data_IF_485174287606
#
_entry.id   IF_485174287606
#
_cell.length_a   1.000
_cell.length_b   1.000
_cell.length_c   1.000
_cell.angle_alpha   90.00
_cell.angle_beta   90.00
_cell.angle_gamma   90.00
#
_symmetry.space_group_name_H-M   'P 1'
#
loop_
_entity.id
_entity.type
_entity.pdbx_description
1 polymer ?
#
# COMPACT_ATOMS: atom_id res chain seq x y z
N UNK A 1 2.66 -5.07 22.95
CA UNK A 1 3.34 -4.05 22.01
C UNK A 1 3.17 -3.73 20.60
N UNK A 2 2.64 -2.33 20.49
CA UNK A 2 2.88 -1.89 18.76
C UNK A 2 3.82 -2.79 17.88
N UNK A 3 4.19 -3.89 16.95
CA UNK A 3 5.38 -4.20 16.35
C UNK A 3 5.41 -3.19 15.64
N UNK A 4 6.92 -3.03 15.26
CA UNK A 4 7.87 -2.01 15.01
C UNK A 4 7.37 -1.08 13.58
N UNK A 5 6.41 -1.44 12.89
CA UNK A 5 5.89 -1.06 11.59
C UNK A 5 4.53 -0.10 12.17
N UNK A 6 3.62 -0.70 13.38
CA UNK A 6 2.65 0.11 13.98
C UNK A 6 3.07 1.42 14.83
N UNK A 7 4.17 1.55 14.80
CA UNK A 7 4.71 2.68 15.65
C UNK A 7 5.53 3.90 14.09
N UNK A 8 5.68 3.24 13.38
CA UNK A 8 6.55 3.83 12.09
C UNK A 8 5.12 4.79 11.49
N UNK A 9 4.03 3.43 11.21
CA UNK A 9 2.84 4.37 10.64
C UNK A 9 2.32 5.39 11.46
N UNK A 10 1.91 4.87 12.52
CA UNK A 10 1.73 6.29 13.54
C UNK A 10 2.29 7.10 13.19
N UNK A 11 4.07 7.36 13.77
CA UNK A 11 4.44 8.55 13.15
C UNK A 11 4.64 9.12 11.87
N UNK A 12 4.15 8.27 11.10
CA UNK A 12 3.86 8.65 9.12
C UNK A 12 2.78 9.67 9.06
N UNK A 13 1.78 9.25 10.21
CA UNK A 13 0.22 9.63 10.21
C UNK A 13 0.22 11.19 10.99
N UNK A 14 1.37 12.15 11.63
CA UNK A 14 1.95 12.81 11.19
C UNK A 14 1.70 13.70 10.21
N UNK A 15 1.31 13.39 9.13
CA UNK A 15 0.29 14.17 7.73
C UNK A 15 0.09 13.11 6.80
N UNK A 16 -0.24 13.41 5.67
CA UNK A 16 -0.73 12.76 4.50
C UNK A 16 0.79 11.67 4.02
N UNK A 17 0.59 10.94 3.24
CA UNK A 17 1.52 10.02 3.10
C UNK A 17 0.53 9.31 1.60
N UNK A 18 2.28 8.60 0.80
CA UNK A 18 1.82 7.88 -0.30
C UNK A 18 2.50 6.41 0.30
N UNK A 19 1.61 5.70 -0.19
CA UNK A 19 1.88 4.06 -0.50
C UNK A 19 1.63 3.38 -1.51
N UNK A 20 2.39 3.53 -2.53
CA UNK A 20 2.10 2.83 -4.18
C UNK A 20 1.33 3.94 -4.79
N UNK A 21 -0.07 3.82 -5.15
CA UNK A 21 -1.09 4.66 -5.88
C UNK A 21 -2.11 4.77 -4.56
N UNK A 22 -1.65 4.48 -3.37
CA UNK A 22 -2.82 5.18 -2.42
C UNK A 22 -2.10 5.96 -1.69
N UNK A 23 -3.67 6.99 -1.37
CA UNK A 23 -2.80 8.67 -0.22
C UNK A 23 -3.61 7.62 0.72
N UNK A 24 -3.09 7.98 2.15
CA UNK A 24 -3.64 7.87 3.12
C UNK A 24 -3.68 9.17 3.99
N UNK A 25 -4.86 9.98 4.57
CA UNK A 25 -4.75 10.68 5.79
C UNK A 25 -5.18 10.35 6.60
N UNK A 26 -4.96 11.32 7.92
CA UNK A 26 -5.51 11.19 9.20
C UNK A 26 -6.56 12.25 9.10
N UNK A 27 -7.86 12.02 9.74
CA UNK A 27 -8.80 13.13 9.95
C UNK A 27 -9.24 13.00 11.06
N UNK A 28 -10.34 13.65 11.80
CA UNK A 28 -10.78 13.49 13.10
C UNK A 28 -11.51 12.18 13.69
N UNK A 29 -12.40 11.40 12.60
CA UNK A 29 -12.99 10.69 13.09
C UNK A 29 -12.47 9.32 12.09
N UNK A 30 -11.07 9.33 11.88
CA UNK A 30 -9.75 8.02 12.07
C UNK A 30 -9.14 8.60 10.85
N UNK A 31 -9.11 7.47 10.15
CA UNK A 31 -8.23 7.52 8.71
C UNK A 31 -8.79 7.32 7.07
N UNK A 32 -8.49 8.11 5.89
CA UNK A 32 -9.60 8.28 4.70
C UNK A 32 -8.27 7.58 4.19
N UNK A 33 -8.59 6.42 2.85
CA UNK A 33 -7.56 5.93 1.86
C UNK A 33 -8.55 6.29 0.47
N UNK A 34 -7.30 6.63 -0.55
CA UNK A 34 -8.10 7.17 -1.94
C UNK A 34 -6.95 6.72 -2.55
N UNK A 35 -7.69 6.71 -3.52
CA UNK A 35 -6.45 6.49 -5.18
C UNK A 35 -6.11 8.27 -4.90
N UNK A 36 -4.03 8.06 -5.31
CA UNK A 36 -3.51 9.23 -5.09
C UNK A 36 -4.01 10.71 -6.27
N UNK A 37 -5.20 9.99 -7.39
CA UNK A 37 -4.93 10.74 -8.50
C UNK A 37 -6.37 11.29 -7.95
N UNK A 38 -7.35 10.83 -6.87
CA UNK A 38 -8.58 11.18 -6.64
C UNK A 38 -8.46 12.02 -5.47
N UNK A 39 -7.58 12.63 -4.62
CA UNK A 39 -7.40 13.30 -3.91
C UNK A 39 -8.48 14.46 -3.69
N UNK A 40 -9.08 14.82 -4.69
CA UNK A 40 -9.80 16.27 -4.73
C UNK A 40 -10.94 16.03 -5.38
N UNK A 41 -11.21 14.21 -5.64
CA UNK A 41 -12.34 14.26 -5.83
C UNK A 41 -13.66 14.31 -4.86
N UNK A 42 -14.68 14.32 -5.10
CA UNK A 42 -16.11 14.25 -3.57
C UNK A 42 -17.11 13.03 -4.43
N UNK A 43 -17.11 12.89 -5.31
CA UNK A 43 -18.11 12.00 -6.22
C UNK A 43 -17.48 10.73 -5.86
N UNK A 44 -17.08 9.76 -4.74
CA UNK A 44 -16.29 8.65 -4.65
C UNK A 44 -17.19 7.33 -4.19
N UNK A 45 -17.06 6.38 -4.39
CA UNK A 45 -17.92 5.32 -3.55
C UNK A 45 -17.37 5.17 -2.08
N UNK A 46 -17.92 5.50 -1.77
CA UNK A 46 -17.47 5.24 0.24
C UNK A 46 -17.86 3.39 0.48
N UNK A 47 -15.93 2.78 0.80
CA UNK A 47 -16.49 1.97 1.82
C UNK A 47 -15.63 2.23 2.85
N UNK A 48 -16.00 1.45 3.76
CA UNK A 48 -16.11 1.55 5.63
C UNK A 48 -15.18 0.50 6.52
N UNK A 49 -15.44 -0.63 5.89
CA UNK A 49 -13.95 -2.13 5.83
C UNK A 49 -13.02 -1.91 5.59
N UNK A 50 -12.21 -2.91 6.00
CA UNK A 50 -10.90 -2.81 5.76
C UNK A 50 -10.73 -3.67 4.63
N UNK A 51 -12.01 -5.06 4.32
CA UNK A 51 -12.16 -6.07 3.66
C UNK A 51 -12.58 -5.58 1.95
N UNK A 52 -12.96 -4.61 1.91
CA UNK A 52 -13.54 -3.99 0.93
C UNK A 52 -12.35 -3.11 0.08
N UNK A 53 -11.24 -3.34 0.82
CA UNK A 53 -9.88 -2.96 -0.18
C UNK A 53 -9.57 -4.41 -0.70
N UNK A 54 -10.12 -5.91 -0.79
CA UNK A 54 -9.86 -6.99 -1.37
C UNK A 54 -10.66 -6.74 -2.50
N UNK A 55 -11.84 -5.89 -2.78
CA UNK A 55 -12.37 -5.77 -4.30
C UNK A 55 -12.00 -4.29 -4.56
N UNK A 56 -11.32 -3.57 -4.22
CA UNK A 56 -10.37 -2.64 -4.90
C UNK A 56 -9.47 -3.27 -5.42
N UNK A 57 -8.72 -3.92 -4.53
CA UNK A 57 -7.48 -4.44 -5.20
C UNK A 57 -8.05 -5.47 -6.48
N UNK A 58 -8.91 -5.92 -6.41
CA UNK A 58 -9.04 -7.09 -7.54
C UNK A 58 -9.43 -6.34 -9.02
N UNK A 59 -9.59 -5.28 -9.47
CA UNK A 59 -10.15 -5.35 -10.57
C UNK A 59 -9.36 -4.03 -10.83
N UNK A 60 -8.96 -4.00 -12.19
CA UNK A 60 -8.29 -2.61 -12.36
C UNK A 60 -9.56 -1.36 -13.15
N UNK A 61 -8.87 -0.04 -13.48
CA UNK A 61 -10.37 0.76 -14.48
C UNK A 61 -11.06 0.31 -15.15
N UNK A 62 -10.78 -0.68 -16.02
CA UNK A 62 -11.40 -1.31 -16.98
C UNK A 62 -12.02 -2.58 -17.02
N UNK A 63 -12.23 -2.76 -15.32
CA UNK A 63 -12.70 -4.31 -14.72
C UNK A 63 -11.80 -5.29 -15.09
N UNK A 64 -10.83 -5.42 -15.25
CA UNK A 64 -9.90 -6.52 -15.78
C UNK A 64 -9.42 -7.02 -14.48
N UNK A 65 -9.16 -8.28 -13.68
CA UNK A 65 -8.55 -8.42 -12.90
C UNK A 65 -6.94 -8.98 -13.05
N UNK A 66 -6.59 -8.03 -12.03
CA UNK A 66 -5.55 -7.95 -11.53
C UNK A 66 -4.66 -8.86 -10.95
N UNK A 67 -3.37 -9.55 -11.38
CA UNK A 67 -3.09 -10.57 -10.77
C UNK A 67 -1.76 -10.23 -9.78
N UNK A 68 -1.38 -9.01 -10.57
CA UNK A 68 -0.26 -8.65 -10.20
C UNK A 68 -0.73 -7.42 -9.35
N UNK A 69 -0.92 -7.54 -7.98
CA UNK A 69 -1.36 -6.44 -7.06
C UNK A 69 -0.11 -4.59 -6.87
N UNK A 70 1.03 -5.77 -6.86
CA UNK A 70 2.27 -3.94 -7.49
C UNK A 70 1.90 -3.86 -8.70
N UNK A 71 1.44 -4.22 -9.46
CA UNK A 71 1.16 -3.48 -10.92
C UNK A 71 0.34 -1.34 -10.52
N UNK A 72 0.95 -0.52 -11.11
CA UNK A 72 0.35 0.81 -11.05
C UNK A 72 -0.70 1.19 -11.81
N UNK A 73 -1.71 -0.21 -11.19
CA UNK A 73 -3.25 0.33 -12.54
C UNK A 73 -4.48 -0.35 -11.14
N UNK A 74 -3.90 0.51 -9.70
CA UNK A 74 -4.82 0.28 -8.73
C UNK A 74 -6.51 1.21 -9.24
N UNK A 75 -7.57 0.54 -9.44
CA UNK A 75 -8.30 1.25 -9.59
C UNK A 75 -8.64 2.30 -9.31
N UNK A 76 -9.86 3.63 -9.80
CA UNK A 76 -10.10 4.66 -9.13
C UNK A 76 -11.38 5.09 -8.61
N UNK A 77 -11.83 6.07 -8.23
CA UNK A 77 -13.26 6.30 -7.52
C UNK A 77 -13.93 5.77 -6.38
N UNK A 78 -13.06 5.56 -5.69
CA UNK A 78 -13.57 5.09 -4.56
C UNK A 78 -12.43 5.46 -3.27
N UNK A 79 -13.39 5.66 -2.22
CA UNK A 79 -12.87 6.21 -0.61
C UNK A 79 -12.71 5.39 0.26
N UNK A 80 -12.13 4.70 1.20
CA UNK A 80 -11.99 3.88 2.06
C UNK A 80 -11.84 4.87 3.50
N UNK A 81 -12.82 4.13 4.37
CA UNK A 81 -12.59 5.03 5.59
C UNK A 81 -12.53 4.04 6.68
N UNK A 82 -11.55 4.16 7.30
CA UNK A 82 -11.62 2.85 8.76
C UNK A 82 -10.92 3.88 9.92
N UNK A 83 -11.56 3.36 10.64
CA UNK A 83 -11.06 3.95 12.53
C UNK A 83 -9.68 3.50 13.07
N UNK A 84 -9.27 2.32 12.81
CA UNK A 84 -7.95 2.23 13.36
C UNK A 84 -6.62 1.65 12.20
N UNK A 85 -5.59 2.02 13.26
CA UNK A 85 -4.57 1.70 12.67
C UNK A 85 -4.19 0.00 12.10
N UNK A 86 -4.63 -0.89 13.23
CA UNK A 86 -4.84 -2.11 12.65
C UNK A 86 -5.61 -2.35 11.37
N UNK A 87 -7.02 -1.94 11.13
CA UNK A 87 -7.70 -1.74 9.61
C UNK A 87 -6.61 -1.44 8.65
N UNK A 88 -5.73 0.05 8.83
CA UNK A 88 -5.29 0.50 7.56
C UNK A 88 -4.35 -0.36 7.64
N UNK A 89 -3.62 -1.22 8.69
CA UNK A 89 -2.40 -2.20 8.22
C UNK A 89 -3.01 -3.20 7.25
N UNK A 90 -4.35 -3.77 7.71
CA UNK A 90 -4.89 -4.59 7.02
C UNK A 90 -5.42 -4.39 5.11
N UNK A 91 -6.13 -3.20 5.48
CA UNK A 91 -6.17 -2.49 4.05
C UNK A 91 -5.11 -2.48 3.31
N UNK A 92 -4.20 -2.01 3.45
CA UNK A 92 -2.72 -1.53 2.92
C UNK A 92 -2.22 -3.23 2.48
N UNK A 93 -1.93 -4.11 3.00
CA UNK A 93 -1.58 -5.42 3.10
C UNK A 93 -2.66 -6.02 2.11
N UNK A 94 -3.93 -5.58 2.07
CA UNK A 94 -4.77 -6.26 0.53
C UNK A 94 -4.05 -5.46 -0.54
N UNK A 95 -4.35 -3.79 -0.48
CA UNK A 95 -3.45 -3.53 -1.75
C UNK A 95 -2.30 -3.79 -2.07
N UNK A 96 -1.03 -4.09 -1.42
CA UNK A 96 0.40 -4.46 -1.86
C UNK A 96 0.83 -5.73 -0.45
N UNK A 97 0.02 -7.02 -0.99
CA UNK A 97 0.57 -8.04 0.14
C UNK A 97 2.20 -7.92 0.10
N UNK A 98 2.80 -8.01 1.71
CA UNK A 98 3.63 -7.63 2.12
C UNK A 98 4.77 -6.51 1.85
N UNK A 99 4.48 -5.45 1.45
CA UNK A 99 4.65 -4.26 0.88
C UNK A 99 5.05 -3.06 2.36
N UNK A 100 4.32 -3.92 3.36
CA UNK A 100 4.55 -3.23 4.73
C UNK A 100 5.45 -2.95 5.31
N UNK A 101 6.66 -3.99 5.82
CA UNK A 101 7.76 -3.82 5.92
C UNK A 101 8.63 -3.55 5.50
N UNK A 102 8.55 -3.59 3.89
CA UNK A 102 9.79 -2.64 3.20
C UNK A 102 9.18 -1.12 3.18
N UNK A 103 8.45 -0.68 3.02
CA UNK A 103 8.01 0.51 3.37
C UNK A 103 8.45 0.97 5.09
N UNK A 104 8.00 0.10 6.07
CA UNK A 104 8.49 0.66 7.02
C UNK A 104 10.18 0.85 7.57
N UNK A 105 10.82 0.26 6.66
CA UNK A 105 12.28 0.06 7.29
C UNK A 105 12.62 1.23 5.83
N UNK A 106 12.37 1.45 4.55
CA UNK A 106 12.00 2.62 3.88
C UNK A 106 12.26 3.97 4.65
N UNK A 107 10.98 4.28 5.59
CA UNK A 107 10.56 5.08 6.48
C UNK A 107 11.43 5.55 7.11
N UNK A 108 12.21 4.57 8.10
CA UNK A 108 13.13 4.26 9.06
C UNK A 108 14.73 4.52 8.59
N UNK A 109 14.81 4.85 6.72
CA UNK A 109 16.10 5.01 6.88
C UNK A 109 16.89 3.86 6.45
N UNK A 110 16.35 3.41 6.97
CA UNK A 110 16.93 1.54 7.39
C UNK A 110 16.84 0.53 6.10
N UNK A 111 16.49 1.22 4.94
CA UNK A 111 16.03 0.66 3.67
C UNK A 111 18.13 0.49 2.63
N UNK A 112 18.64 -0.24 3.26
CA UNK A 112 19.98 -0.70 2.80
C UNK A 112 19.76 -1.50 1.49
N UNK A 113 19.45 -0.27 0.03
CA UNK A 113 19.93 -0.61 -0.88
C UNK A 113 21.04 -1.55 -1.03
N UNK A 114 20.94 -2.43 -1.24
CA UNK A 114 22.27 -3.53 -1.56
C UNK A 114 22.67 -3.21 -3.41
N UNK A 115 23.48 -2.50 -3.62
CA UNK A 115 23.63 -2.22 -5.03
C UNK A 115 23.54 -3.59 -5.72
N UNK A 116 22.71 -3.37 -7.24
CA UNK A 116 21.87 -4.55 -8.21
C UNK A 116 23.51 -5.28 -8.66
N UNK A 117 24.76 -4.48 -8.33
CA UNK A 117 25.93 -5.05 -8.98
C UNK A 117 26.87 -5.93 -8.19
N UNK A 118 25.99 -6.40 -6.67
CA UNK A 118 26.42 -8.07 -6.32
C UNK A 118 25.61 -9.06 -6.51
N UNK A 119 24.25 -9.16 -7.06
CA UNK A 119 22.82 -10.05 -7.18
C UNK A 119 23.47 -10.51 -8.43
N UNK A 120 24.12 -10.00 -9.27
CA UNK A 120 23.79 -10.43 -10.64
C UNK A 120 25.16 -11.65 -10.56
N UNK A 121 26.44 -12.08 -9.96
CA UNK A 121 27.02 -12.82 -9.47
C UNK A 121 26.50 -14.13 -9.11
N UNK A 122 25.18 -14.60 -8.66
CA UNK A 122 24.81 -15.29 -7.99
C UNK A 122 23.58 -16.29 -9.45
N UNK A 123 23.65 -15.68 -10.23
CA UNK A 123 22.72 -16.35 -11.22
C UNK A 123 23.56 -17.11 -12.97
N UNK A 124 24.78 -17.30 -12.47
CA UNK A 124 25.49 -18.04 -13.39
C UNK A 124 25.28 -19.75 -13.28
N UNK A 125 23.98 -19.75 -12.86
CA UNK A 125 23.54 -21.83 -13.11
C UNK A 125 23.44 -21.75 -14.55
N UNK A 126 23.97 -22.16 -15.48
CA UNK A 126 24.37 -22.77 -16.48
C UNK A 126 23.19 -23.86 -16.51
N UNK A 127 21.88 -23.80 -17.21
CA UNK A 127 20.75 -25.08 -17.19
C UNK A 127 21.38 -25.89 -18.81
N UNK A 128 22.36 -26.46 -17.89
CA UNK A 128 22.50 -27.74 -19.08
C UNK A 128 21.85 -28.73 -19.64
N UNK A 129 21.47 -28.52 -21.01
CA UNK A 129 20.27 -29.82 -21.65
C UNK A 129 20.74 -31.10 -21.36
#
# INVERSE_FOLDING_TARGET
MPNSIGRILEGTLTGPFYFGQILVRKTDDGLVLCHRDDHARKDLQTCRNAEEAVEIAKYDDAGNYRPLKTAPNVRRGWRLTLKTLEELKRALDYFYPGRLAVFAAWKSGKLQTTPLRETLDRQSGSMML
#
